data_IF_796934219835
#
_entry.id   IF_796934219835
#
_cell.length_a   1.000
_cell.length_b   1.000
_cell.length_c   1.000
_cell.angle_alpha   90.00
_cell.angle_beta   90.00
_cell.angle_gamma   90.00
#
_symmetry.space_group_name_H-M   'P 1'
#
loop_
_entity.id
_entity.type
_entity.pdbx_description
1 polymer ?
#
# COMPACT_ATOMS: atom_id res chain seq x y z
N UNK A 1 41.74 1.52 9.05
CA UNK A 1 41.89 0.66 9.74
C UNK A 1 40.99 0.78 10.97
N UNK A 2 41.71 1.37 11.70
CA UNK A 2 41.14 1.93 12.82
C UNK A 2 39.91 2.83 12.53
N UNK A 3 39.76 3.03 11.60
CA UNK A 3 38.11 4.05 11.65
C UNK A 3 37.35 2.60 11.26
N UNK A 4 37.91 1.07 10.29
CA UNK A 4 37.18 -0.29 10.45
C UNK A 4 36.79 -0.84 11.80
N UNK A 5 37.45 -0.48 13.32
CA UNK A 5 37.16 -0.85 14.24
C UNK A 5 36.24 -0.18 15.11
N UNK A 6 35.67 1.42 14.86
CA UNK A 6 35.17 1.99 15.47
C UNK A 6 33.93 1.73 14.55
N UNK A 7 33.87 1.48 13.51
CA UNK A 7 32.83 1.01 12.57
C UNK A 7 32.02 -0.55 13.05
N UNK A 8 32.65 -1.27 13.74
CA UNK A 8 32.13 -2.28 13.97
C UNK A 8 31.92 -1.73 15.06
N UNK A 9 32.12 -1.30 15.82
CA UNK A 9 31.29 -0.38 17.32
C UNK A 9 29.68 -0.92 17.16
N UNK A 10 29.59 0.40 16.42
CA UNK A 10 27.80 0.31 15.74
C UNK A 10 27.35 0.81 15.05
N UNK A 11 28.24 1.94 14.23
CA UNK A 11 27.44 2.39 13.19
C UNK A 11 26.81 1.70 11.97
N UNK A 12 27.54 0.53 11.58
CA UNK A 12 27.71 -0.20 10.97
C UNK A 12 26.59 -1.29 10.88
N UNK A 13 26.59 -1.62 12.40
CA UNK A 13 25.14 -2.39 12.45
C UNK A 13 24.23 -1.83 12.54
N UNK A 14 23.64 -0.50 13.59
CA UNK A 14 22.87 0.27 13.19
C UNK A 14 22.25 0.47 11.42
N UNK A 15 23.39 0.83 10.51
CA UNK A 15 23.11 1.27 9.25
C UNK A 15 22.39 0.09 8.49
N UNK A 16 23.03 -1.27 9.03
CA UNK A 16 22.30 -2.30 8.05
C UNK A 16 21.35 -2.61 8.64
N UNK A 17 20.55 -2.28 10.25
CA UNK A 17 19.49 -2.93 10.50
C UNK A 17 18.35 -1.88 9.54
N UNK A 18 18.81 -0.37 10.01
CA UNK A 18 17.85 0.21 9.16
C UNK A 18 17.78 -0.02 8.03
N UNK A 19 19.07 -0.51 7.02
CA UNK A 19 18.88 -0.57 5.51
C UNK A 19 17.98 -2.02 4.98
N UNK A 20 17.87 -2.73 6.23
CA UNK A 20 17.26 -3.86 5.93
C UNK A 20 15.64 -3.83 6.16
N UNK A 21 15.12 -2.88 7.40
CA UNK A 21 13.88 -2.44 7.08
C UNK A 21 13.16 -1.86 5.98
N UNK A 22 14.45 -0.72 4.90
CA UNK A 22 14.14 0.09 4.27
C UNK A 22 13.85 -1.11 3.07
N UNK A 23 14.77 -1.93 3.34
CA UNK A 23 14.57 -3.34 1.65
C UNK A 23 13.15 -3.90 1.87
N UNK A 24 12.53 -4.27 3.40
CA UNK A 24 11.63 -4.82 3.73
C UNK A 24 10.18 -4.16 3.30
N UNK A 25 10.47 -2.47 3.14
CA UNK A 25 9.60 -1.78 2.74
C UNK A 25 9.76 -1.67 1.30
N UNK A 26 10.70 -1.86 0.66
CA UNK A 26 10.84 -1.77 -0.44
C UNK A 26 9.95 -3.14 -1.49
N UNK A 27 10.46 -4.18 -0.69
CA UNK A 27 9.63 -5.65 -1.46
C UNK A 27 7.80 -5.37 -1.13
N UNK A 28 8.25 -4.70 0.36
CA UNK A 28 6.47 -4.99 0.47
C UNK A 28 5.77 -3.51 -0.69
N UNK A 29 6.22 -2.57 -0.66
CA UNK A 29 5.63 -1.68 -1.86
C UNK A 29 5.58 -2.59 -3.15
N UNK A 30 6.46 -3.22 -4.00
CA UNK A 30 6.49 -4.07 -5.04
C UNK A 30 5.64 -5.18 -5.10
N UNK A 31 5.40 -5.51 -4.10
CA UNK A 31 4.59 -6.85 -3.76
C UNK A 31 2.52 -6.23 -4.14
N UNK A 32 2.71 -4.96 -3.01
CA UNK A 32 1.37 -4.66 -3.06
C UNK A 32 1.21 -4.04 -4.60
N UNK A 33 1.90 -3.74 -5.62
CA UNK A 33 1.73 -2.95 -7.02
C UNK A 33 1.44 -4.12 -7.12
N UNK A 34 2.07 -5.73 -7.30
CA UNK A 34 1.37 -6.53 -8.20
C UNK A 34 0.78 -7.62 -7.80
N UNK A 35 0.07 -7.27 -6.54
CA UNK A 35 -0.96 -8.13 -6.15
C UNK A 35 -2.26 -7.16 -5.56
N UNK A 36 -2.26 -5.77 -5.38
CA UNK A 36 -3.14 -4.96 -4.32
C UNK A 36 -4.81 -5.12 -5.24
N UNK A 37 -4.75 -5.38 -6.24
CA UNK A 37 -6.55 -6.42 -6.92
C UNK A 37 -6.27 -7.63 -6.17
N UNK A 38 -5.91 -8.59 -5.76
CA UNK A 38 -5.76 -9.49 -5.18
C UNK A 38 -6.35 -9.89 -4.01
N UNK A 39 -4.96 -9.22 -2.97
CA UNK A 39 -5.31 -9.24 -2.01
C UNK A 39 -4.70 -7.78 -1.19
N UNK A 40 -5.87 -7.99 -0.39
CA UNK A 40 -6.28 -6.57 0.63
C UNK A 40 -5.51 -6.08 1.50
N UNK A 41 -5.41 -7.25 2.09
CA UNK A 41 -5.14 -7.48 3.83
C UNK A 41 -3.70 -7.69 4.22
N UNK A 42 -2.60 -6.93 4.91
CA UNK A 42 -1.42 -7.20 5.36
C UNK A 42 -0.81 -8.39 5.71
N UNK A 43 -1.83 -9.38 5.72
CA UNK A 43 -1.12 -10.79 6.23
C UNK A 43 -1.04 -11.51 5.26
N UNK A 44 -1.23 -11.01 3.86
CA UNK A 44 -0.82 -12.11 2.75
C UNK A 44 1.08 -11.39 1.99
N UNK A 45 0.70 -9.85 2.43
CA UNK A 45 1.86 -9.22 2.51
C UNK A 45 3.07 -9.92 3.24
N UNK A 46 2.57 -9.97 4.96
CA UNK A 46 4.15 -10.12 6.11
C UNK A 46 3.97 -12.02 5.36
N UNK A 47 3.04 -12.24 5.16
CA UNK A 47 3.57 -14.13 4.38
C UNK A 47 4.98 -14.23 3.69
N UNK A 48 4.53 -12.98 2.58
CA UNK A 48 5.31 -13.00 1.62
C UNK A 48 6.96 -12.69 2.02
N UNK A 49 6.65 -11.67 2.66
CA UNK A 49 8.07 -11.47 3.03
C UNK A 49 8.59 -11.71 4.56
N UNK A 50 7.95 -12.99 4.84
CA UNK A 50 8.10 -13.82 6.46
C UNK A 50 8.25 -13.04 7.08
N UNK A 51 7.73 -11.85 7.65
CA UNK A 51 7.57 -11.26 8.91
C UNK A 51 5.84 -11.84 9.44
N UNK A 52 6.00 -11.37 10.77
CA UNK A 52 4.53 -11.50 11.02
C UNK A 52 3.80 -9.87 10.62
N UNK A 53 2.27 -10.38 10.58
CA UNK A 53 1.41 -8.59 10.10
C UNK A 53 2.01 -7.62 10.72
N UNK A 54 2.21 -7.64 12.34
CA UNK A 54 2.09 -6.62 13.36
C UNK A 54 3.42 -6.21 13.24
N UNK A 55 4.55 -6.85 12.76
CA UNK A 55 6.20 -6.24 12.56
C UNK A 55 6.24 -5.41 11.23
N UNK A 56 5.09 -6.07 9.94
CA UNK A 56 5.51 -5.37 8.95
C UNK A 56 4.48 -3.78 9.51
N UNK A 57 3.16 -4.06 9.80
CA UNK A 57 2.30 -2.64 10.23
C UNK A 57 3.48 -1.68 11.18
N UNK A 58 4.21 -2.15 12.00
CA UNK A 58 5.11 -1.43 13.00
C UNK A 58 6.27 -0.65 11.79
N UNK A 59 7.42 -1.39 11.24
CA UNK A 59 8.15 -0.74 10.42
C UNK A 59 7.57 -0.32 9.51
N UNK A 60 6.52 -0.04 8.91
CA UNK A 60 5.83 0.36 7.93
C UNK A 60 5.36 2.04 8.51
N UNK A 61 4.69 2.13 9.93
CA UNK A 61 4.72 3.01 10.30
C UNK A 61 5.32 4.00 11.16
N UNK A 62 6.63 3.71 11.48
CA UNK A 62 8.16 3.89 11.63
C UNK A 62 8.69 4.95 10.94
N UNK A 63 8.49 3.82 9.16
CA UNK A 63 9.43 4.33 8.59
C UNK A 63 8.67 5.28 7.31
N UNK A 64 7.40 5.39 7.20
CA UNK A 64 6.73 6.11 6.67
C UNK A 64 5.81 6.60 7.25
N UNK A 65 4.87 6.41 8.14
CA UNK A 65 4.19 7.47 8.85
C UNK A 65 2.60 6.42 8.87
N UNK A 66 2.92 5.57 7.78
CA UNK A 66 1.46 4.80 7.72
C UNK A 66 1.50 3.58 7.76
N UNK A 67 0.25 2.72 8.03
CA UNK A 67 0.49 1.56 8.89
C UNK A 67 0.40 0.71 7.26
N UNK A 68 0.79 -0.66 6.77
CA UNK A 68 0.90 -1.22 6.27
C UNK A 68 -0.45 -1.26 4.82
N UNK A 69 -1.47 -1.27 5.78
CA UNK A 69 -3.35 -1.64 5.46
C UNK A 69 -3.14 -0.41 4.90
N UNK A 70 -2.77 1.22 5.47
CA UNK A 70 -3.26 2.25 4.89
C UNK A 70 -2.68 2.43 3.77
N UNK A 71 -1.34 1.61 3.36
CA UNK A 71 -0.65 1.36 2.26
C UNK A 71 -1.39 1.35 1.02
N UNK A 72 -1.58 0.02 1.28
CA UNK A 72 -2.64 -1.19 0.41
C UNK A 72 -3.89 -0.37 -0.08
N UNK A 73 -4.87 0.31 1.03
CA UNK A 73 -5.84 1.10 0.65
C UNK A 73 -5.34 2.54 -0.31
N UNK A 74 -4.24 3.32 -0.03
CA UNK A 74 -3.91 4.15 -0.95
C UNK A 74 -3.69 3.59 -1.93
N UNK A 75 -2.98 2.48 -2.50
CA UNK A 75 -2.80 2.35 -3.68
C UNK A 75 -3.84 1.42 -4.39
N UNK A 76 -5.06 1.56 -4.08
CA UNK A 76 -6.69 0.44 -4.92
C UNK A 76 -7.08 2.19 -4.96
N UNK A 77 -7.27 2.87 -3.68
CA UNK A 77 -7.70 4.14 -4.12
C UNK A 77 -6.80 5.11 -5.40
N UNK A 78 -5.48 4.83 -5.08
CA UNK A 78 -5.07 5.55 -6.71
C UNK A 78 -5.83 5.47 -8.05
N UNK A 79 -5.51 3.86 -7.78
CA UNK A 79 -6.03 3.06 -8.96
C UNK A 79 -7.05 3.22 -9.39
N UNK A 80 -8.31 3.55 -8.80
CA UNK A 80 -9.76 3.69 -8.39
C UNK A 80 -9.86 5.06 -9.00
N UNK A 81 -9.16 5.99 -8.97
CA UNK A 81 -9.30 7.39 -9.11
C UNK A 81 -8.93 7.60 -10.59
N UNK A 82 -7.78 6.91 -10.58
CA UNK A 82 -7.52 6.91 -12.56
C UNK A 82 -8.06 6.29 -13.20
N UNK A 83 -8.70 5.19 -13.05
CA UNK A 83 -10.03 4.71 -13.68
C UNK A 83 -10.97 5.28 -14.15
N UNK A 84 -11.63 6.08 -12.90
CA UNK A 84 -12.84 6.87 -12.75
C UNK A 84 -12.29 8.15 -13.86
N UNK A 85 -11.12 8.68 -13.78
CA UNK A 85 -11.09 9.78 -14.59
C UNK A 85 -10.10 9.16 -15.99
N UNK A 86 -9.41 8.73 -15.95
CA UNK A 86 -9.31 8.07 -17.39
C UNK A 86 -10.07 7.13 -18.44
N UNK A 87 -10.94 6.77 -17.91
CA UNK A 87 -11.55 5.68 -18.47
C UNK A 87 -13.07 5.95 -18.47
N UNK A 88 -14.13 4.81 -19.45
CA UNK A 88 -15.41 4.98 -19.53
C UNK A 88 -15.91 3.83 -18.98
N UNK A 89 -14.77 3.28 -18.04
CA UNK A 89 -15.49 1.90 -17.55
C UNK A 89 -16.61 2.58 -16.54
N UNK A 90 -17.42 1.39 -16.36
CA UNK A 90 -18.33 1.95 -15.07
C UNK A 90 -17.90 1.58 -13.40
N UNK A 91 -18.71 2.36 -12.89
CA UNK A 91 -17.98 1.80 -11.52
C UNK A 91 -18.61 0.69 -10.90
N UNK A 92 -19.57 -0.52 -11.27
CA UNK A 92 -19.71 -1.76 -11.55
C UNK A 92 -18.33 -2.20 -12.34
N UNK A 93 -17.81 -2.29 -13.57
CA UNK A 93 -16.45 -2.80 -13.72
C UNK A 93 -15.10 -2.34 -13.27
N UNK A 94 -15.15 -1.44 -12.46
CA UNK A 94 -14.30 -0.89 -11.99
C UNK A 94 -13.60 -0.99 -10.32
N UNK A 95 -14.82 -2.00 -9.98
CA UNK A 95 -15.36 -2.38 -8.35
C UNK A 95 -14.63 -4.00 -9.10
N UNK A 96 -15.34 -4.82 -10.32
CA UNK A 96 -14.46 -6.08 -10.19
C UNK A 96 -12.94 -5.74 -10.74
N UNK A 97 -12.62 -4.93 -11.64
CA UNK A 97 -11.07 -4.50 -12.16
C UNK A 97 -10.26 -4.39 -10.89
N UNK A 98 -11.03 -4.35 -9.55
CA UNK A 98 -10.08 -3.68 -8.75
C UNK A 98 -10.33 -4.97 -7.66
N UNK A 99 -10.51 -6.06 -7.98
CA UNK A 99 -10.55 -7.29 -7.08
C UNK A 99 -12.44 -6.88 -5.56
N UNK A 100 -13.13 -6.39 -5.82
CA UNK A 100 -14.36 -6.23 -4.76
C UNK A 100 -15.20 -7.32 -5.05
N UNK A 101 -16.05 -7.75 -4.18
CA UNK A 101 -16.94 -9.00 -4.45
C UNK A 101 -17.70 -8.35 -5.34
N UNK A 102 -18.42 -6.99 -4.67
CA UNK A 102 -19.28 -6.49 -5.52
C UNK A 102 -19.35 -4.92 -5.42
N UNK A 103 -20.09 -4.07 -6.08
CA UNK A 103 -19.54 -2.53 -6.50
C UNK A 103 -20.41 -1.88 -4.76
N UNK A 104 -21.06 -2.86 -4.03
CA UNK A 104 -21.38 -2.09 -2.85
C UNK A 104 -20.11 -1.57 -1.95
N UNK A 105 -19.50 -2.53 -1.76
CA UNK A 105 -18.10 -2.86 -0.67
C UNK A 105 -17.21 -1.55 -1.73
N UNK A 106 -17.45 -1.68 -2.92
CA UNK A 106 -16.68 -0.58 -3.70
C UNK A 106 -16.56 1.06 -3.47
N UNK A 107 -17.87 1.24 -3.30
CA UNK A 107 -18.27 2.49 -2.76
C UNK A 107 -18.29 2.39 -1.83
N UNK A 108 -18.42 2.40 -0.81
CA UNK A 108 -18.35 2.25 0.94
C UNK A 108 -16.68 2.72 0.85
N UNK A 109 -16.08 1.41 0.13
CA UNK A 109 -14.51 1.99 0.14
C UNK A 109 -14.30 3.46 -0.03
N UNK A 110 -14.61 3.33 -1.17
CA UNK A 110 -14.22 4.34 -2.10
C UNK A 110 -14.61 5.72 -0.98
N UNK A 111 -15.32 5.77 -0.75
CA UNK A 111 -16.27 7.44 -0.16
C UNK A 111 -15.78 7.15 1.31
N UNK A 112 -15.37 6.50 1.99
CA UNK A 112 -14.83 6.40 3.26
C UNK A 112 -13.25 6.68 2.97
N UNK A 113 -12.40 6.50 1.84
CA UNK A 113 -10.99 6.57 1.81
C UNK A 113 -11.49 8.21 0.94
N UNK A 114 -11.62 9.06 -0.07
CA UNK A 114 -11.90 9.92 -0.50
C UNK A 114 -13.03 10.97 -0.34
N UNK A 115 -13.44 10.54 0.73
CA UNK A 115 -15.01 11.27 0.77
C UNK A 115 -15.95 11.75 0.13
N UNK A 116 -15.97 11.14 -1.16
CA UNK A 116 -17.06 11.24 -2.11
C UNK A 116 -17.35 9.95 -3.01
N UNK A 117 -19.07 9.87 -3.01
CA UNK A 117 -18.72 8.72 -4.26
C UNK A 117 -17.91 8.62 -5.44
N UNK A 118 -17.75 7.53 -6.36
CA UNK A 118 -16.99 6.95 -7.13
C UNK A 118 -18.25 8.19 -8.71
N UNK A 119 -18.89 8.09 -8.42
CA UNK A 119 -19.87 8.81 -9.54
C UNK A 119 -19.76 10.34 -9.08
N UNK A 120 -19.71 10.95 -8.20
CA UNK A 120 -19.28 12.10 -7.81
C UNK A 120 -18.08 12.80 -8.05
N UNK A 121 -16.99 11.99 -8.15
CA UNK A 121 -15.57 11.67 -7.99
C UNK A 121 -15.57 11.87 -9.21
N UNK A 122 -15.84 11.32 -10.23
CA UNK A 122 -15.98 11.34 -11.58
C UNK A 122 -16.32 12.47 -12.61
N UNK A 123 -17.61 12.96 -12.19
CA UNK A 123 -18.23 14.55 -12.31
C UNK A 123 -17.54 15.35 -12.05
N UNK A 124 -16.71 15.47 -10.93
CA UNK A 124 -15.91 16.27 -10.76
C UNK A 124 -13.97 16.46 -11.50
N UNK A 125 -13.95 15.39 -11.68
CA UNK A 125 -12.91 15.02 -12.35
C UNK A 125 -12.94 15.47 -13.58
N UNK A 126 -14.16 15.29 -14.37
CA UNK A 126 -14.28 15.61 -15.89
C UNK A 126 -14.91 16.91 -16.22
N UNK A 127 -14.88 17.73 -15.13
CA UNK A 127 -15.30 19.27 -15.33
C UNK A 127 -14.28 20.30 -15.69
#
# INVERSE_FOLDING_TARGET
LLVQLERMCNPQMISKVHNSKNEKIKEFEKLVENYFKQYKMPSFYADKLHVTANYLNKICKTETDKTAGDIIRKRITIEAQRLLHYTNLSVNEIAHDLGFDNVSYFITFFKKQVQTTPEQFRKLANQ
#
